data_IF_827921188515
#
_entry.id   IF_827921188515
#
_cell.length_a   1.000
_cell.length_b   1.000
_cell.length_c   1.000
_cell.angle_alpha   90.00
_cell.angle_beta   90.00
_cell.angle_gamma   90.00
#
_symmetry.space_group_name_H-M   'P 1'
#
loop_
_entity.id
_entity.type
_entity.pdbx_description
1 polymer ?
#
# COMPACT_ATOMS: atom_id res chain seq x y z
N UNK A 1 -19.55 10.33 -7.14
CA UNK A 1 -18.91 10.71 -5.90
C UNK A 1 -17.76 9.21 -5.17
N UNK A 2 -16.92 8.72 -6.56
CA UNK A 2 -16.43 6.93 -6.71
C UNK A 2 -15.19 7.70 -6.96
N UNK A 3 -14.22 8.22 -7.16
CA UNK A 3 -13.03 8.30 -7.16
C UNK A 3 -11.96 9.47 -6.22
N UNK A 4 -12.08 8.97 -4.95
CA UNK A 4 -11.73 9.48 -3.87
C UNK A 4 -10.03 9.58 -3.94
N UNK A 5 -9.34 8.84 -4.30
CA UNK A 5 -7.99 8.94 -4.13
C UNK A 5 -6.91 8.28 -5.17
N UNK A 6 -6.58 9.01 -5.74
CA UNK A 6 -5.28 9.30 -6.84
C UNK A 6 -4.79 10.57 -6.55
N UNK A 7 -4.15 10.69 -5.50
CA UNK A 7 -3.01 11.91 -5.29
C UNK A 7 -2.11 11.94 -3.97
N UNK A 8 -1.24 11.71 -4.04
CA UNK A 8 0.08 11.72 -3.23
C UNK A 8 0.27 11.45 -1.56
N UNK A 9 1.49 11.15 -1.59
CA UNK A 9 1.94 11.21 -0.46
C UNK A 9 3.12 11.96 -0.27
N UNK A 10 3.29 12.25 1.40
CA UNK A 10 4.84 13.12 1.87
C UNK A 10 4.24 14.22 2.62
N UNK A 11 3.55 14.26 3.89
CA UNK A 11 4.04 15.09 4.78
C UNK A 11 2.85 14.54 6.45
N UNK A 12 2.48 13.18 6.46
CA UNK A 12 1.71 12.78 7.41
C UNK A 12 2.41 11.98 8.19
N UNK A 13 3.65 12.46 8.57
CA UNK A 13 4.53 11.73 9.61
C UNK A 13 4.43 12.16 11.11
N UNK A 14 3.61 12.99 11.27
CA UNK A 14 3.26 13.41 12.76
C UNK A 14 1.45 13.67 13.58
N UNK A 15 0.64 12.66 12.97
CA UNK A 15 -0.84 12.80 13.85
C UNK A 15 -1.08 11.93 14.07
N UNK A 16 -0.31 10.41 13.87
CA UNK A 16 -1.00 9.10 15.02
C UNK A 16 -0.02 8.80 15.89
N UNK A 17 -0.61 10.27 17.33
CA UNK A 17 -0.11 9.90 18.41
C UNK A 17 -1.36 10.68 19.58
N UNK A 18 -2.88 10.04 18.92
CA UNK A 18 -3.75 10.31 20.00
C UNK A 18 -4.97 9.50 19.90
N UNK A 19 -5.14 8.04 19.82
CA UNK A 19 -5.95 7.25 19.23
C UNK A 19 -5.80 5.99 20.83
N UNK A 20 -5.57 6.06 22.03
CA UNK A 20 -5.54 5.02 22.37
C UNK A 20 -7.03 5.43 23.63
N UNK A 21 -8.51 4.99 23.52
CA UNK A 21 -9.74 5.14 24.00
C UNK A 21 -9.45 4.01 25.28
N UNK A 22 -9.49 4.40 26.68
CA UNK A 22 -9.48 3.27 27.71
C UNK A 22 -11.07 3.05 26.91
N UNK A 23 -10.79 1.16 27.22
CA UNK A 23 -11.86 0.36 27.43
C UNK A 23 -12.20 0.15 28.81
N UNK A 24 -14.14 0.34 29.14
CA UNK A 24 -14.40 -0.19 30.26
C UNK A 24 -14.82 -1.82 30.73
N UNK A 25 -14.37 -1.99 31.70
CA UNK A 25 -14.76 -3.48 31.96
C UNK A 25 -16.10 -3.43 33.10
N UNK A 26 -16.87 -4.62 32.35
CA UNK A 26 -18.23 -5.03 32.68
C UNK A 26 -17.99 -5.91 33.87
N UNK A 27 -18.56 -5.91 35.04
CA UNK A 27 -18.26 -6.98 35.68
C UNK A 27 -19.69 -7.67 36.21
N UNK A 28 -19.62 -8.86 35.88
CA UNK A 28 -21.01 -9.39 36.28
C UNK A 28 -20.82 -10.93 36.33
N UNK A 29 -20.81 -11.74 37.28
CA UNK A 29 -20.69 -12.84 37.72
C UNK A 29 -21.03 -12.91 39.29
N UNK A 30 -22.55 -12.96 39.70
CA UNK A 30 -23.42 -13.67 41.07
C UNK A 30 -23.46 -15.18 40.26
N UNK A 31 -22.63 -16.01 41.65
CA UNK A 31 -23.80 -17.41 41.18
C UNK A 31 -22.44 -18.00 42.69
N UNK A 32 -22.76 -18.20 44.07
CA UNK A 32 -23.19 -19.85 44.09
C UNK A 32 -22.92 -19.27 46.29
N UNK A 33 -24.09 -19.74 46.76
CA UNK A 33 -24.03 -19.82 48.03
C UNK A 33 -24.62 -21.59 48.30
N UNK A 34 -23.53 -22.51 49.47
CA UNK A 34 -23.83 -22.98 50.28
C UNK A 34 -22.27 -23.80 50.45
N UNK A 35 -21.99 -23.65 52.16
CA UNK A 35 -22.00 -23.97 53.39
C UNK A 35 -20.46 -25.37 53.59
N UNK A 36 -20.53 -24.78 54.46
CA UNK A 36 -19.90 -25.57 55.69
C UNK A 36 -18.43 -26.74 55.13
N UNK A 37 -17.48 -26.25 55.68
CA UNK A 37 -16.52 -26.91 57.07
C UNK A 37 -15.08 -26.51 57.53
N UNK A 38 -15.09 -26.32 58.76
CA UNK A 38 -14.12 -25.64 59.67
C UNK A 38 -12.35 -26.05 59.15
N UNK A 39 -11.67 -24.84 58.98
CA UNK A 39 -10.32 -24.37 58.76
C UNK A 39 -10.02 -24.24 60.13
N UNK A 40 -8.70 -24.31 60.36
CA UNK A 40 -7.78 -24.09 61.58
C UNK A 40 -7.57 -22.70 61.35
N UNK A 41 -7.56 -21.39 62.01
CA UNK A 41 -7.92 -20.16 62.48
C UNK A 41 -5.69 -19.83 62.18
N UNK A 42 -5.30 -20.10 61.11
CA UNK A 42 -3.86 -18.94 61.23
C UNK A 42 -4.56 -17.74 60.66
N UNK A 43 -4.14 -16.73 61.66
CA UNK A 43 -4.19 -15.61 61.21
C UNK A 43 -3.37 -15.36 60.09
N UNK A 44 -4.42 -15.14 59.16
CA UNK A 44 -3.79 -14.51 58.06
C UNK A 44 -4.08 -12.93 58.08
N UNK A 45 -2.87 -12.02 58.29
CA UNK A 45 -3.10 -10.57 57.77
C UNK A 45 -3.81 -9.98 56.57
N UNK A 46 -4.59 -9.09 56.66
CA UNK A 46 -5.88 -9.22 55.25
C UNK A 46 -4.83 -8.56 54.32
N UNK A 47 -4.82 -9.41 53.34
CA UNK A 47 -4.04 -8.81 52.25
C UNK A 47 -4.58 -7.47 51.73
N UNK A 48 -3.70 -6.54 51.81
CA UNK A 48 -4.22 -5.58 51.14
C UNK A 48 -4.52 -5.67 50.05
N UNK A 49 -5.93 -5.20 49.53
CA UNK A 49 -6.48 -5.41 48.17
C UNK A 49 -5.57 -4.51 47.01
N UNK A 50 -5.34 -3.59 47.50
CA UNK A 50 -4.71 -2.67 46.83
C UNK A 50 -2.71 -2.88 46.84
N UNK A 51 -2.11 -3.18 45.73
CA UNK A 51 -0.25 -2.83 45.94
C UNK A 51 -0.33 -1.88 45.55
N UNK A 52 0.92 -1.35 46.59
CA UNK A 52 1.46 0.51 45.92
C UNK A 52 1.96 0.17 44.64
N UNK A 53 2.03 1.15 43.82
CA UNK A 53 2.80 1.49 43.03
C UNK A 53 4.24 1.06 42.76
N UNK A 54 4.83 1.40 43.78
CA UNK A 54 6.12 0.56 43.91
C UNK A 54 6.32 -0.85 43.78
N UNK A 55 5.35 -1.56 44.65
CA UNK A 55 5.35 -3.20 44.90
C UNK A 55 4.28 -3.49 43.51
N UNK A 56 4.03 -3.01 42.89
CA UNK A 56 3.29 -3.24 41.15
C UNK A 56 4.51 -3.30 40.45
N UNK A 57 5.39 -1.94 40.32
CA UNK A 57 6.49 -1.87 39.37
C UNK A 57 7.62 -3.12 39.47
N UNK A 58 7.25 -3.40 41.12
CA UNK A 58 8.71 -4.37 41.58
C UNK A 58 8.68 -6.27 40.74
N UNK A 59 7.00 -6.45 40.87
CA UNK A 59 6.53 -7.42 40.82
C UNK A 59 6.45 -7.72 39.46
N UNK A 60 6.33 -6.68 38.28
CA UNK A 60 6.50 -6.54 36.89
C UNK A 60 7.91 -6.93 36.53
N UNK A 61 8.71 -5.94 37.24
CA UNK A 61 10.03 -5.70 37.05
C UNK A 61 10.49 -7.70 36.80
N UNK A 62 10.14 -8.34 38.53
CA UNK A 62 10.58 -9.65 38.95
C UNK A 62 9.57 -10.60 37.30
N UNK A 63 8.47 -10.67 37.31
CA UNK A 63 7.89 -11.39 36.08
C UNK A 63 8.70 -11.60 34.94
N UNK A 64 9.09 -10.44 34.58
CA UNK A 64 9.89 -9.95 33.21
C UNK A 64 11.23 -10.81 33.49
N UNK A 65 11.81 -10.80 34.49
CA UNK A 65 13.03 -11.42 34.88
C UNK A 65 13.16 -12.98 34.37
N UNK A 66 11.50 -13.41 34.47
CA UNK A 66 11.16 -14.75 34.69
C UNK A 66 10.72 -15.51 32.95
N UNK A 67 10.19 -14.56 32.33
CA UNK A 67 9.51 -14.92 31.18
C UNK A 67 10.80 -14.71 30.32
N UNK A 68 11.24 -16.19 29.90
CA UNK A 68 12.57 -16.27 28.92
C UNK A 68 12.15 -15.22 27.66
N UNK A 69 13.18 -14.56 27.45
CA UNK A 69 13.25 -13.44 26.27
C UNK A 69 12.40 -14.35 24.95
N UNK A 70 11.50 -13.30 24.42
CA UNK A 70 10.91 -13.58 23.09
C UNK A 70 11.78 -13.72 22.07
N UNK A 71 12.76 -13.53 22.39
CA UNK A 71 14.03 -13.57 21.10
C UNK A 71 14.62 -14.69 20.87
N UNK A 72 14.27 -15.70 22.56
CA UNK A 72 14.66 -17.09 21.85
C UNK A 72 13.37 -18.33 21.24
N UNK A 73 12.55 -17.84 21.11
CA UNK A 73 11.06 -18.57 20.90
C UNK A 73 10.47 -18.38 19.67
N UNK A 74 10.99 -17.48 18.32
CA UNK A 74 10.28 -17.30 17.59
C UNK A 74 10.98 -16.45 16.96
N UNK A 75 11.15 -16.14 16.05
CA UNK A 75 11.99 -15.02 14.61
C UNK A 75 11.52 -13.51 15.20
N UNK A 76 12.62 -13.17 15.26
CA UNK A 76 12.84 -11.71 15.38
C UNK A 76 11.82 -10.39 14.97
N UNK A 77 10.59 -10.50 15.55
CA UNK A 77 10.19 -9.19 15.68
C UNK A 77 10.67 -8.32 16.21
N UNK A 78 11.84 -7.46 15.65
CA UNK A 78 12.42 -5.93 15.85
C UNK A 78 11.24 -4.87 16.45
N UNK A 79 11.84 -4.89 17.86
CA UNK A 79 11.49 -3.65 18.34
C UNK A 79 10.84 -2.23 17.58
N UNK A 80 11.33 -2.12 16.46
CA UNK A 80 11.16 -1.30 15.42
C UNK A 80 10.30 -2.43 14.63
N UNK A 81 9.49 -1.86 14.19
CA UNK A 81 8.32 -2.31 13.79
C UNK A 81 8.22 -2.73 12.10
N UNK A 82 9.29 -2.58 11.28
CA UNK A 82 10.07 -3.39 10.54
C UNK A 82 11.10 -3.69 10.43
N UNK A 83 11.35 -5.18 10.60
CA UNK A 83 12.42 -6.03 9.95
C UNK A 83 12.95 -5.68 8.43
N UNK A 84 13.65 -4.36 8.03
CA UNK A 84 13.50 -4.37 6.53
C UNK A 84 14.69 -5.47 5.86
N UNK A 85 14.01 -6.85 5.36
CA UNK A 85 15.03 -7.40 4.59
C UNK A 85 15.63 -6.49 3.58
N UNK A 86 16.86 -7.15 3.48
CA UNK A 86 18.01 -6.79 2.63
C UNK A 86 17.55 -6.86 1.32
N UNK A 87 17.65 -6.31 0.26
CA UNK A 87 16.55 -6.82 -1.49
C UNK A 87 18.02 -8.31 -1.84
N UNK A 88 19.00 -8.36 -1.53
CA UNK A 88 19.90 -9.02 -1.45
C UNK A 88 19.85 -10.51 -0.66
N UNK A 89 18.80 -10.42 0.38
CA UNK A 89 18.41 -11.64 0.94
C UNK A 89 17.24 -12.37 1.49
N UNK A 90 16.51 -12.09 -0.12
CA UNK A 90 15.58 -12.72 -0.21
C UNK A 90 16.06 -14.42 -0.24
N UNK A 91 15.19 -15.33 0.43
CA UNK A 91 15.51 -16.80 0.89
C UNK A 91 14.09 -17.30 -0.01
N UNK A 92 13.90 -18.76 -0.40
CA UNK A 92 13.03 -19.54 -0.22
C UNK A 92 11.87 -19.76 0.71
N UNK A 93 12.50 -20.28 2.00
CA UNK A 93 12.13 -20.09 3.50
C UNK A 93 10.83 -18.50 3.41
N UNK A 94 11.11 -17.71 3.51
CA UNK A 94 10.63 -16.55 3.57
C UNK A 94 9.26 -16.52 2.43
N UNK A 95 9.45 -16.96 1.59
CA UNK A 95 8.54 -16.88 0.43
C UNK A 95 7.23 -17.96 0.71
N UNK A 96 7.77 -19.02 1.53
CA UNK A 96 7.03 -19.94 1.94
C UNK A 96 6.10 -19.67 3.24
N UNK A 97 6.92 -19.19 4.42
CA UNK A 97 6.32 -18.91 5.62
C UNK A 97 5.04 -17.49 4.84
N UNK A 98 5.75 -16.56 3.98
CA UNK A 98 4.56 -15.97 3.85
C UNK A 98 3.51 -16.46 3.29
N UNK A 99 3.30 -17.44 2.06
CA UNK A 99 2.06 -18.30 2.07
C UNK A 99 2.12 -18.08 0.30
N UNK A 100 3.58 -17.74 -0.44
CA UNK A 100 3.61 -17.44 -1.94
C UNK A 100 3.45 -18.49 -2.82
N UNK A 101 3.48 -19.66 -2.50
CA UNK A 101 3.66 -21.31 -3.06
C UNK A 101 2.10 -21.22 -3.46
N UNK A 102 1.09 -20.90 -2.79
CA UNK A 102 -0.24 -21.93 -2.44
C UNK A 102 -1.24 -21.14 -3.75
N UNK A 103 -1.00 -21.64 -5.16
CA UNK A 103 -1.96 -21.20 -6.10
C UNK A 103 -3.45 -21.76 -6.23
N UNK A 104 -4.00 -21.51 -6.81
CA UNK A 104 -5.41 -21.77 -7.11
C UNK A 104 -5.87 -23.60 -7.27
N UNK A 105 -7.20 -24.00 -6.81
CA UNK A 105 -7.84 -25.07 -7.71
C UNK A 105 -7.32 -25.87 -8.98
N UNK A 106 -7.06 -27.07 -8.97
CA UNK A 106 -7.48 -27.75 -10.14
C UNK A 106 -8.06 -27.15 -11.79
N UNK A 107 -9.03 -26.92 -11.13
CA UNK A 107 -10.61 -26.61 -12.03
C UNK A 107 -10.27 -25.31 -12.70
N UNK A 108 -9.77 -24.29 -11.83
CA UNK A 108 -9.58 -23.03 -12.28
C UNK A 108 -8.46 -22.58 -12.54
N UNK A 109 -7.47 -23.07 -13.47
CA UNK A 109 -6.00 -23.22 -13.80
C UNK A 109 -6.38 -22.37 -15.02
N UNK A 110 -5.38 -21.36 -15.64
CA UNK A 110 -5.17 -20.94 -16.73
C UNK A 110 -3.64 -21.62 -17.58
N UNK A 111 -4.24 -22.55 -18.47
CA UNK A 111 -2.98 -23.30 -19.10
C UNK A 111 -1.76 -22.63 -19.64
N UNK A 112 -2.29 -21.06 -20.06
CA UNK A 112 -0.88 -20.47 -19.63
C UNK A 112 -0.15 -20.41 -18.88
N UNK A 113 -0.25 -20.63 -17.63
CA UNK A 113 0.49 -20.32 -16.68
C UNK A 113 1.31 -21.64 -16.09
N UNK A 114 1.35 -22.98 -17.00
CA UNK A 114 1.74 -24.02 -16.96
C UNK A 114 3.48 -24.27 -16.19
N UNK A 115 3.89 -23.32 -16.96
CA UNK A 115 5.33 -23.34 -16.52
C UNK A 115 5.96 -22.91 -15.35
N UNK A 116 4.71 -21.83 -14.60
CA UNK A 116 5.21 -21.64 -13.60
C UNK A 116 4.70 -22.30 -12.03
N UNK A 117 3.88 -23.69 -12.47
CA UNK A 117 3.42 -24.57 -11.86
C UNK A 117 4.48 -25.70 -11.04
N UNK A 118 4.59 -26.06 -10.04
CA UNK A 118 5.79 -26.76 -9.32
C UNK A 118 4.98 -28.38 -9.26
N UNK A 119 4.11 -27.94 -8.93
CA UNK A 119 3.13 -29.60 -9.23
C UNK A 119 1.90 -29.22 -8.42
N UNK A 120 1.08 -30.24 -7.96
CA UNK A 120 -0.49 -30.29 -7.12
C UNK A 120 -0.74 -31.49 -6.29
N UNK A 121 -0.93 -30.53 -5.61
CA UNK A 121 -1.14 -31.36 -3.76
C UNK A 121 -2.38 -31.40 -3.30
N UNK A 122 -3.16 -31.94 -2.93
CA UNK A 122 -4.66 -32.18 -2.88
C UNK A 122 -5.74 -30.85 -3.67
N UNK A 123 -5.22 -31.06 -4.40
CA UNK A 123 -6.42 -30.47 -5.62
C UNK A 123 -6.00 -29.31 -6.02
N UNK A 124 -5.08 -28.71 -4.87
CA UNK A 124 -4.49 -27.41 -5.51
C UNK A 124 -3.13 -26.99 -5.64
N UNK A 125 -2.90 -26.09 -6.77
CA UNK A 125 -1.48 -25.98 -7.71
C UNK A 125 -0.77 -25.13 -6.93
N UNK A 126 0.65 -25.61 -6.68
CA UNK A 126 1.83 -25.77 -5.75
C UNK A 126 2.80 -24.56 -7.07
N UNK A 127 2.77 -23.23 -6.74
CA UNK A 127 3.91 -22.56 -7.36
C UNK A 127 5.21 -22.46 -7.12
N UNK A 128 6.16 -22.76 -8.06
CA UNK A 128 7.08 -22.60 -8.20
C UNK A 128 7.83 -21.34 -7.35
N UNK A 129 8.67 -21.44 -6.43
CA UNK A 129 9.16 -20.26 -5.34
C UNK A 129 10.40 -20.02 -6.04
N UNK A 130 11.00 -21.13 -6.55
CA UNK A 130 12.75 -20.56 -7.46
C UNK A 130 12.11 -19.65 -8.97
N UNK A 131 10.81 -19.98 -9.62
CA UNK A 131 10.60 -18.36 -10.29
C UNK A 131 10.56 -17.53 -10.03
N UNK A 132 9.34 -17.94 -8.98
CA UNK A 132 9.03 -16.16 -8.20
C UNK A 132 10.12 -15.38 -7.72
N UNK A 133 11.20 -15.85 -7.41
CA UNK A 133 12.42 -15.95 -6.43
C UNK A 133 13.14 -14.66 -8.05
N UNK A 134 13.38 -15.67 -8.76
CA UNK A 134 13.89 -15.15 -9.82
C UNK A 134 12.87 -13.76 -10.55
N UNK A 135 11.75 -13.88 -10.78
CA UNK A 135 10.86 -13.19 -11.26
C UNK A 135 10.73 -11.70 -10.27
N UNK A 136 10.67 -11.75 -8.70
CA UNK A 136 10.73 -11.02 -7.95
C UNK A 136 11.83 -10.29 -7.54
N UNK A 137 13.01 -10.58 -7.87
CA UNK A 137 14.53 -9.99 -8.01
C UNK A 137 14.48 -9.22 -9.02
N UNK A 138 14.10 -9.93 -9.99
CA UNK A 138 13.95 -8.69 -11.86
C UNK A 138 13.33 -7.98 -11.66
N UNK A 139 12.08 -7.83 -10.89
CA UNK A 139 10.81 -7.21 -10.69
C UNK A 139 11.52 -5.80 -9.72
N UNK A 140 12.09 -6.48 -8.76
CA UNK A 140 12.40 -5.35 -7.78
C UNK A 140 14.05 -4.33 -8.61
N UNK A 141 14.49 -4.96 -9.50
CA UNK A 141 15.59 -4.39 -10.08
C UNK A 141 15.39 -3.10 -10.94
N UNK A 142 14.38 -3.28 -11.70
CA UNK A 142 13.37 -2.17 -12.59
C UNK A 142 12.72 -1.27 -11.41
N UNK A 143 12.16 -2.10 -10.19
CA UNK A 143 11.17 -0.78 -9.35
C UNK A 143 12.36 -0.07 -8.93
N UNK A 144 13.84 -0.68 -8.74
CA UNK A 144 15.06 0.47 -8.00
C UNK A 144 15.55 1.23 -8.96
N UNK A 145 15.01 0.91 -10.73
CA UNK A 145 15.66 1.90 -11.61
C UNK A 145 15.06 2.62 -11.69
N UNK A 146 13.59 2.60 -12.37
CA UNK A 146 12.65 3.62 -12.12
C UNK A 146 12.58 4.61 -11.35
N UNK A 147 13.14 4.63 -9.64
CA UNK A 147 13.06 5.28 -8.59
C UNK A 147 14.31 5.90 -8.43
N UNK A 148 15.53 5.46 -8.72
CA UNK A 148 16.53 6.27 -9.39
C UNK A 148 16.67 7.20 -9.98
N UNK A 149 15.88 6.69 -11.81
CA UNK A 149 15.82 7.85 -12.75
C UNK A 149 14.80 9.08 -12.28
N UNK A 150 13.67 8.88 -11.24
CA UNK A 150 13.22 9.51 -10.44
C UNK A 150 11.46 9.43 -11.11
N UNK A 151 11.12 8.05 -11.95
CA UNK A 151 9.86 8.05 -12.73
C UNK A 151 8.77 7.23 -11.07
N UNK A 152 7.86 8.14 -12.09
CA UNK A 152 6.26 7.48 -11.15
C UNK A 152 6.24 5.94 -10.94
N UNK A 153 5.86 5.31 -9.16
CA UNK A 153 4.97 4.07 -9.47
C UNK A 153 3.73 3.87 -8.90
N UNK A 154 3.03 3.51 -9.54
CA UNK A 154 1.62 3.13 -9.23
C UNK A 154 1.40 1.91 -8.52
N UNK A 155 0.84 2.17 -7.16
CA UNK A 155 0.68 1.00 -6.66
C UNK A 155 -0.82 0.68 -6.91
N UNK A 156 -1.39 -0.52 -7.83
CA UNK A 156 -3.13 -0.79 -7.64
C UNK A 156 -3.24 -2.23 -7.18
N UNK A 157 -4.31 -1.86 -6.00
CA UNK A 157 -4.62 -2.88 -5.51
C UNK A 157 -6.06 -2.89 -4.57
N UNK A 158 -7.48 -3.40 -6.06
CA UNK A 158 -8.53 -2.98 -5.79
C UNK A 158 -9.67 -4.13 -4.58
N UNK A 159 -8.69 -5.08 -4.08
CA UNK A 159 -9.11 -5.84 -2.89
C UNK A 159 -9.54 -5.51 -1.84
N UNK A 160 -10.65 -5.54 -1.26
CA UNK A 160 -10.08 -5.15 -0.26
C UNK A 160 -9.64 -5.64 1.12
N UNK A 161 -9.01 -6.57 0.88
CA UNK A 161 -7.91 -7.52 1.74
C UNK A 161 -6.40 -7.11 1.84
N UNK A 162 -6.33 -6.87 0.76
CA UNK A 162 -5.01 -5.98 -0.25
C UNK A 162 -4.98 -4.28 0.37
N UNK A 163 -5.76 -3.44 0.39
CA UNK A 163 -6.30 -2.17 0.78
C UNK A 163 -5.06 -2.06 1.43
N UNK A 164 -4.85 -2.00 2.75
CA UNK A 164 -3.86 -1.43 3.69
C UNK A 164 -2.61 -2.06 3.37
N UNK A 165 -2.26 -3.03 2.94
CA UNK A 165 -0.83 -3.20 2.47
C UNK A 165 -0.75 -2.52 1.37
N UNK A 166 -1.61 -2.22 0.47
CA UNK A 166 -1.49 -1.44 -0.82
C UNK A 166 -0.92 0.40 -0.41
N UNK A 167 -1.69 0.94 1.00
CA UNK A 167 -1.99 2.01 1.48
C UNK A 167 -0.41 2.01 1.66
N UNK A 168 0.53 0.70 2.71
CA UNK A 168 1.42 0.73 3.21
C UNK A 168 2.46 0.54 2.43
N UNK A 169 2.33 -0.09 1.16
CA UNK A 169 3.40 -0.18 0.69
C UNK A 169 4.21 1.41 -0.39
N UNK A 170 2.75 1.74 -0.92
CA UNK A 170 2.82 3.22 -1.41
C UNK A 170 3.60 4.13 -0.25
N UNK A 171 3.08 4.07 1.08
CA UNK A 171 3.32 5.05 2.12
C UNK A 171 5.17 5.04 2.58
N UNK A 172 5.55 3.38 2.51
CA UNK A 172 6.94 3.36 2.50
C UNK A 172 8.08 4.22 1.90
N UNK A 173 7.46 3.92 0.40
CA UNK A 173 8.43 4.65 -0.51
C UNK A 173 8.24 5.93 -1.29
N UNK A 174 7.13 6.57 -0.20
CA UNK A 174 6.46 7.95 -0.81
C UNK A 174 6.35 7.68 -2.43
N UNK A 175 5.32 6.48 -2.82
CA UNK A 175 5.15 6.89 -4.12
C UNK A 175 3.50 6.91 -4.45
N UNK A 176 2.69 6.69 -5.24
CA UNK A 176 1.37 6.66 -5.70
C UNK A 176 0.68 5.37 -5.24
N UNK A 177 -0.62 5.27 -5.34
CA UNK A 177 -1.43 4.16 -4.62
C UNK A 177 -3.00 4.31 -5.94
N UNK A 178 -3.69 3.14 -5.55
CA UNK A 178 -4.87 3.43 -6.18
C UNK A 178 -5.44 2.08 -5.45
N UNK A 179 -6.99 2.05 -5.03
CA UNK A 179 -7.41 1.33 -3.73
C UNK A 179 -8.52 1.10 -4.01
N UNK A 180 -9.55 2.15 -4.61
CA UNK A 180 -10.88 1.93 -4.73
C UNK A 180 -11.11 0.76 -6.05
N UNK A 181 -11.50 1.88 -6.80
CA UNK A 181 -12.25 1.14 -8.35
C UNK A 181 -10.74 1.99 -9.37
N UNK A 182 -10.34 1.22 -10.18
CA UNK A 182 -9.78 1.66 -11.44
C UNK A 182 -10.97 2.15 -12.64
N UNK A 183 -11.17 3.44 -12.71
CA UNK A 183 -11.83 4.48 -13.25
C UNK A 183 -11.08 3.83 -15.22
N UNK A 184 -12.03 3.59 -16.02
CA UNK A 184 -11.35 3.59 -17.26
C UNK A 184 -11.40 4.84 -17.69
N UNK A 185 -10.42 4.95 -18.60
CA UNK A 185 -9.90 6.35 -18.84
C UNK A 185 -9.14 6.80 -18.06
N UNK A 186 -8.33 6.54 -17.01
CA UNK A 186 -7.85 6.93 -16.08
C UNK A 186 -5.97 7.44 -16.73
N UNK A 187 -5.79 6.18 -17.30
CA UNK A 187 -4.32 6.38 -18.66
C UNK A 187 -4.66 7.06 -19.76
N UNK A 188 -5.98 6.10 -20.63
CA UNK A 188 -6.58 6.72 -21.67
C UNK A 188 -7.23 8.23 -22.15
N UNK A 189 -7.94 8.72 -21.30
CA UNK A 189 -8.04 9.73 -21.30
C UNK A 189 -8.33 10.88 -19.82
N UNK A 190 -6.78 10.45 -19.14
CA UNK A 190 -6.32 10.93 -17.83
C UNK A 190 -6.32 12.80 -18.27
N UNK A 191 -6.43 13.54 -19.15
CA UNK A 191 -6.52 15.09 -19.06
C UNK A 191 -7.76 15.04 -18.36
N UNK A 192 -9.11 15.33 -18.97
CA UNK A 192 -10.64 15.78 -18.62
C UNK A 192 -11.13 14.70 -17.40
N UNK A 193 -10.51 13.31 -17.51
CA UNK A 193 -11.16 12.97 -16.06
C UNK A 193 -10.35 13.49 -14.80
N UNK A 194 -8.74 13.52 -15.00
CA UNK A 194 -8.07 13.81 -13.69
C UNK A 194 -8.32 15.47 -13.76
N UNK A 195 -8.25 16.26 -14.37
CA UNK A 195 -8.29 17.88 -14.62
C UNK A 195 -9.98 17.91 -13.43
N UNK A 196 -10.70 17.10 -14.10
CA UNK A 196 -12.00 17.42 -12.71
C UNK A 196 -11.54 17.10 -11.21
N UNK A 197 -10.85 16.34 -10.59
CA UNK A 197 -10.77 15.95 -10.15
C UNK A 197 -9.39 16.27 -8.86
N UNK A 198 -8.76 17.26 -9.44
CA UNK A 198 -7.74 17.94 -9.26
C UNK A 198 -8.08 19.72 -9.00
N UNK A 199 -8.95 20.00 -9.42
CA UNK A 199 -9.36 21.00 -8.70
C UNK A 199 -10.80 21.15 -8.14
N UNK A 200 -11.49 19.62 -7.59
CA UNK A 200 -11.62 19.34 -6.40
C UNK A 200 -10.95 19.17 -5.15
N UNK A 201 -9.41 18.65 -5.14
CA UNK A 201 -8.74 18.54 -4.42
C UNK A 201 -7.95 20.00 -3.92
N UNK A 202 -7.91 20.91 -4.90
CA UNK A 202 -7.28 22.27 -4.39
C UNK A 202 -8.47 22.88 -3.75
N UNK A 203 -9.53 22.75 -4.15
CA UNK A 203 -10.68 23.51 -3.19
C UNK A 203 -11.25 23.09 -2.18
N UNK A 204 -10.90 21.78 -1.73
CA UNK A 204 -10.98 21.18 -0.50
C UNK A 204 -10.01 20.60 0.47
N UNK A 205 -9.08 20.35 -0.09
CA UNK A 205 -7.69 20.38 0.83
C UNK A 205 -7.13 21.89 0.78
N UNK A 206 -7.17 22.28 1.71
CA UNK A 206 -6.40 23.74 2.16
C UNK A 206 -5.24 23.85 2.11
N UNK A 207 -4.56 23.83 0.74
CA UNK A 207 -3.19 23.48 0.97
C UNK A 207 -2.41 24.53 -0.10
N UNK A 208 -2.56 25.97 1.11
CA UNK A 208 -2.69 27.28 0.37
C UNK A 208 -1.62 27.83 -0.52
N UNK A 209 -0.25 25.98 -1.06
CA UNK A 209 0.41 26.80 -2.00
C UNK A 209 -0.17 26.59 -3.62
N UNK A 210 -0.93 25.46 -3.44
CA UNK A 210 -1.68 25.26 -4.91
C UNK A 210 -2.61 26.42 -5.09
N UNK A 211 -3.49 27.13 -4.00
CA UNK A 211 -4.08 28.33 -4.50
C UNK A 211 -3.22 29.37 -5.34
N UNK A 212 -1.60 29.77 -4.87
CA UNK A 212 -0.96 30.70 -5.44
C UNK A 212 -0.89 30.28 -7.01
N UNK A 213 -0.74 28.90 -7.35
CA UNK A 213 -0.04 28.45 -9.10
C UNK A 213 -1.22 28.90 -9.86
N UNK A 214 -2.70 28.88 -9.35
CA UNK A 214 -4.39 29.01 -9.99
C UNK A 214 -4.84 30.21 -9.65
N UNK A 215 -4.64 31.34 -10.55
CA UNK A 215 -4.78 32.89 -10.02
C UNK A 215 -6.48 32.71 -10.83
N UNK A 216 -7.15 32.82 -9.61
CA UNK A 216 -8.61 32.38 -9.92
C UNK A 216 -8.67 34.38 -10.14
N UNK A 217 -8.90 34.96 -11.22
CA UNK A 217 -9.86 36.26 -11.30
C UNK A 217 -11.18 35.90 -11.10
N UNK A 218 -11.65 36.45 -10.28
CA UNK A 218 -13.19 36.46 -9.32
C UNK A 218 -13.96 37.32 -11.01
N UNK A 219 -14.10 36.81 -11.87
CA UNK A 219 -14.98 37.62 -12.68
C UNK A 219 -16.35 37.74 -12.03
N UNK A 220 -17.15 39.14 -12.34
CA UNK A 220 -17.83 40.37 -11.87
C UNK A 220 -19.27 39.55 -12.36
N UNK A 221 -20.15 39.38 -11.61
CA UNK A 221 -21.76 38.48 -12.19
C UNK A 221 -22.20 40.19 -12.85
N UNK A 222 -22.03 39.97 -14.02
CA UNK A 222 -23.29 41.04 -14.95
C UNK A 222 -24.14 39.81 -15.58
N UNK A 223 -25.36 41.02 -15.65
CA UNK A 223 -26.65 40.86 -15.84
C UNK A 223 -26.93 39.92 -17.37
N UNK A 224 -27.44 38.42 -17.19
CA UNK A 224 -27.50 37.75 -18.47
C UNK A 224 -28.57 38.09 -19.61
N UNK A 225 -27.50 38.71 -20.62
CA UNK A 225 -28.11 38.46 -22.16
C UNK A 225 -28.03 37.35 -22.55
N UNK A 226 -29.09 36.61 -23.33
CA UNK A 226 -29.27 35.83 -23.74
C UNK A 226 -28.23 35.65 -24.96
N UNK A 227 -27.14 34.93 -25.11
CA UNK A 227 -25.85 34.66 -25.81
C UNK A 227 -26.55 34.19 -27.20
N UNK A 228 -26.12 34.55 -28.45
CA UNK A 228 -26.51 33.63 -29.61
C UNK A 228 -25.72 32.38 -29.76
N UNK A 229 -26.34 31.37 -30.00
CA UNK A 229 -25.71 29.83 -30.44
C UNK A 229 -24.67 29.88 -30.98
N UNK A 230 -24.02 30.89 -31.96
CA UNK A 230 -22.54 30.71 -32.13
C UNK A 230 -21.85 31.23 -31.59
N UNK A 231 -22.03 32.29 -30.75
CA UNK A 231 -21.40 32.73 -29.81
C UNK A 231 -20.53 31.83 -28.63
N UNK A 232 -22.06 30.49 -28.36
CA UNK A 232 -21.92 29.91 -26.97
C UNK A 232 -20.99 28.76 -27.53
N UNK A 233 -21.38 28.02 -28.96
CA UNK A 233 -20.13 27.41 -29.64
C UNK A 233 -18.68 28.18 -29.49
N UNK A 234 -18.50 29.17 -30.01
CA UNK A 234 -16.97 29.52 -30.01
C UNK A 234 -16.72 29.48 -28.68
N UNK A 235 -17.52 30.39 -27.83
CA UNK A 235 -17.00 30.86 -25.98
C UNK A 235 -16.40 28.51 -25.49
N UNK A 236 -17.61 27.74 -26.08
CA UNK A 236 -16.88 26.37 -25.18
C UNK A 236 -15.71 26.07 -26.43
N UNK A 237 -15.39 26.34 -27.16
CA UNK A 237 -14.08 26.08 -28.37
C UNK A 237 -13.44 26.82 -27.38
N UNK A 238 -13.39 28.05 -27.04
CA UNK A 238 -11.95 28.72 -26.62
C UNK A 238 -11.90 28.48 -24.90
N UNK A 239 -13.26 27.94 -24.10
CA UNK A 239 -12.86 27.43 -22.70
C UNK A 239 -12.10 25.35 -23.18
N UNK A 240 -12.35 25.18 -24.32
CA UNK A 240 -12.11 23.58 -24.42
C UNK A 240 -9.96 23.55 -24.88
N UNK A 241 -10.05 24.50 -25.55
CA UNK A 241 -8.85 25.04 -25.67
C UNK A 241 -7.75 25.43 -24.69
N UNK A 242 -8.64 26.88 -23.83
CA UNK A 242 -7.97 26.57 -22.74
C UNK A 242 -7.76 25.70 -21.48
N UNK A 243 -8.61 24.60 -21.45
CA UNK A 243 -8.49 23.61 -20.70
C UNK A 243 -7.40 22.68 -20.88
N UNK A 244 -7.21 22.74 -22.59
CA UNK A 244 -5.99 22.13 -22.86
C UNK A 244 -5.14 22.59 -22.47
N UNK A 245 -4.88 24.03 -22.96
CA UNK A 245 -3.47 24.72 -22.20
C UNK A 245 -3.25 24.88 -20.85
N UNK A 246 -4.09 24.93 -20.18
CA UNK A 246 -4.52 25.04 -18.61
C UNK A 246 -4.40 23.22 -18.21
N UNK A 247 -4.20 22.06 -19.04
CA UNK A 247 -4.14 21.20 -18.48
C UNK A 247 -3.09 20.81 -17.79
N UNK A 248 -3.21 20.58 -16.52
CA UNK A 248 -2.76 20.04 -15.20
C UNK A 248 -1.72 19.33 -15.67
N UNK A 249 -0.16 19.22 -15.82
CA UNK A 249 0.36 18.11 -16.51
C UNK A 249 0.21 16.82 -15.73
N UNK A 250 -0.76 15.81 -16.69
CA UNK A 250 -1.18 14.83 -16.75
C UNK A 250 -0.22 13.81 -16.18
N UNK A 251 0.45 13.63 -15.21
CA UNK A 251 1.30 13.00 -14.49
C UNK A 251 1.48 11.37 -15.18
N UNK A 252 1.37 10.87 -16.31
CA UNK A 252 1.33 9.60 -16.74
C UNK A 252 2.28 8.20 -15.52
N UNK A 253 2.08 7.49 -15.32
CA UNK A 253 2.90 6.97 -14.67
C UNK A 253 3.93 6.22 -15.19
N UNK A 254 4.99 5.80 -14.49
CA UNK A 254 6.14 5.06 -15.44
C UNK A 254 5.93 3.49 -15.32
N UNK A 255 5.72 3.11 -14.27
CA UNK A 255 5.08 1.96 -13.71
C UNK A 255 4.65 1.56 -13.11
N UNK A 256 3.79 0.47 -13.44
CA UNK A 256 2.42 -0.07 -12.59
C UNK A 256 3.00 -1.27 -11.93
N UNK A 257 2.45 -1.22 -10.59
CA UNK A 257 2.25 -2.67 -9.53
C UNK A 257 0.93 -2.69 -9.07
N UNK A 258 0.74 -3.97 -10.16
CA UNK A 258 -0.80 -4.57 -10.02
C UNK A 258 -0.82 -5.90 -8.71
N UNK A 259 -1.28 -5.67 -7.62
CA UNK A 259 -1.58 -6.97 -6.50
C UNK A 259 -2.19 -8.19 -7.00
N UNK A 260 -3.61 -7.44 -7.71
CA UNK A 260 -4.58 -8.50 -8.22
C UNK A 260 -5.12 -8.22 -9.69
N UNK A 261 -4.00 -8.82 -10.63
CA UNK A 261 -4.35 -8.60 -11.60
C UNK A 261 -5.31 -8.96 -12.00
N UNK A 262 -6.31 -10.05 -12.01
CA UNK A 262 -7.51 -10.77 -12.51
C UNK A 262 -8.44 -9.59 -12.44
N UNK A 263 -8.87 -8.38 -11.58
CA UNK A 263 -10.00 -7.96 -11.22
C UNK A 263 -9.43 -6.33 -11.84
N UNK A 264 -8.23 -6.53 -12.15
CA UNK A 264 -7.57 -4.99 -13.12
C UNK A 264 -7.79 -5.28 -14.71
N UNK A 265 -8.44 -5.82 -15.41
CA UNK A 265 -8.26 -5.98 -16.66
C UNK A 265 -8.43 -4.67 -17.65
N UNK A 266 -9.18 -3.66 -17.02
CA UNK A 266 -9.27 -2.42 -18.00
C UNK A 266 -7.92 -1.88 -17.44
N UNK A 267 -7.20 -1.96 -16.51
CA UNK A 267 -5.84 -1.16 -15.98
C UNK A 267 -5.17 -1.39 -17.25
N UNK A 268 -4.80 -3.52 -17.36
CA UNK A 268 -4.23 -3.81 -18.23
C UNK A 268 -4.35 -3.45 -19.44
N UNK A 269 -5.18 -3.65 -19.63
CA UNK A 269 -5.84 -3.10 -21.63
C UNK A 269 -4.93 -2.01 -21.99
N UNK A 270 -5.49 -0.69 -20.68
CA UNK A 270 -5.32 0.71 -20.74
C UNK A 270 -3.80 0.87 -20.79
N UNK A 271 -2.93 -0.08 -19.74
CA UNK A 271 -1.30 0.32 -19.70
C UNK A 271 -1.05 0.09 -21.02
N UNK A 272 -1.40 -1.25 -22.16
CA UNK A 272 -0.72 -1.46 -22.94
C UNK A 272 -0.70 -0.78 -24.15
N UNK A 273 -1.84 0.13 -23.88
CA UNK A 273 -2.32 1.22 -25.61
C UNK A 273 -1.49 2.41 -24.92
N UNK A 274 -1.05 2.54 -24.03
CA UNK A 274 -0.53 3.72 -22.97
C UNK A 274 1.34 3.51 -22.99
N UNK A 275 1.19 2.41 -23.51
CA UNK A 275 2.85 2.13 -23.56
C UNK A 275 3.06 2.03 -21.83
N UNK A 276 3.00 1.95 -21.09
CA UNK A 276 3.08 1.55 -19.43
C UNK A 276 3.29 0.51 -19.21
N UNK A 277 4.53 0.24 -18.69
CA UNK A 277 5.02 -1.38 -17.87
C UNK A 277 4.27 -1.52 -17.20
N UNK A 278 3.95 -3.35 -16.79
CA UNK A 278 2.96 -3.19 -15.57
C UNK A 278 3.83 -4.92 -15.30
N UNK A 279 4.19 -4.39 -13.96
CA UNK A 279 4.51 -5.74 -12.64
C UNK A 279 3.39 -6.10 -12.52
N UNK A 280 3.37 -7.21 -11.95
CA UNK A 280 1.82 -8.20 -10.75
C UNK A 280 1.79 -9.20 -10.52
N UNK A 281 1.16 -9.52 -9.62
CA UNK A 281 1.30 -11.09 -8.90
C UNK A 281 0.38 -12.11 -10.10
N UNK A 282 0.89 -13.03 -10.40
CA UNK A 282 0.45 -14.39 -11.55
C UNK A 282 0.20 -15.05 -10.76
N UNK A 283 -0.87 -15.45 -9.85
CA UNK A 283 -1.80 -16.72 -9.98
C UNK A 283 -2.23 -18.04 -10.53
N UNK A 284 -2.12 -19.00 -10.50
CA UNK A 284 -2.30 -20.15 -11.39
C UNK A 284 -3.56 -19.91 -12.44
N UNK A 285 -4.73 -19.01 -12.17
CA UNK A 285 -5.84 -18.55 -12.85
C UNK A 285 -5.76 -17.77 -13.53
N UNK A 286 -4.24 -16.73 -13.65
CA UNK A 286 -4.27 -15.78 -14.30
C UNK A 286 -3.04 -15.78 -15.62
N UNK A 287 -3.34 -15.06 -16.51
CA UNK A 287 -2.64 -15.32 -17.83
C UNK A 287 -1.82 -14.85 -17.68
N UNK A 288 -0.12 -15.00 -17.29
CA UNK A 288 1.01 -14.32 -17.34
C UNK A 288 1.40 -13.18 -18.36
N UNK A 289 1.23 -13.30 -19.65
CA UNK A 289 1.58 -12.56 -20.81
C UNK A 289 0.56 -11.40 -20.71
N UNK A 290 -0.31 -11.12 -19.79
CA UNK A 290 -0.94 -9.83 -19.89
C UNK A 290 -0.45 -9.17 -19.24
N UNK A 291 0.77 -9.48 -18.26
CA UNK A 291 1.77 -8.30 -17.62
C UNK A 291 3.37 -8.12 -18.13
N UNK A 292 3.70 -7.05 -17.75
CA UNK A 292 5.01 -6.94 -18.66
C UNK A 292 6.39 -7.69 -17.88
N UNK A 293 5.74 -7.50 -16.60
CA UNK A 293 6.71 -8.84 -15.86
C UNK A 293 5.75 -8.95 -14.76
N UNK A 294 5.45 -10.40 -15.13
CA UNK A 294 4.63 -11.48 -14.12
C UNK A 294 5.65 -11.97 -12.78
N UNK A 295 4.97 -11.73 -11.88
CA UNK A 295 5.51 -12.72 -10.38
C UNK A 295 4.40 -13.69 -10.11
N UNK A 296 4.97 -14.99 -10.25
CA UNK A 296 4.37 -16.08 -9.83
C UNK A 296 3.98 -16.26 -8.42
N UNK A 297 2.79 -16.05 -8.05
CA UNK A 297 2.89 -16.25 -6.33
C UNK A 297 1.22 -16.17 -6.08
N UNK A 298 0.95 -16.11 -4.80
CA UNK A 298 -1.11 -16.15 -4.40
C UNK A 298 -0.98 -14.78 -4.51
N UNK A 299 -2.34 -14.57 -4.95
CA UNK A 299 -2.71 -12.94 -5.27
C UNK A 299 -4.15 -12.73 -3.86
N UNK A 300 -4.47 -14.38 -3.62
CA UNK A 300 -5.52 -14.10 -2.37
C UNK A 300 -4.85 -13.70 -0.86
N UNK A 301 -3.78 -14.37 -0.61
CA UNK A 301 -3.22 -14.53 0.85
C UNK A 301 -2.69 -12.63 1.04
N UNK A 302 -3.31 -12.05 2.29
CA UNK A 302 -2.62 -10.65 2.64
C UNK A 302 -1.39 -10.67 3.11
N UNK A 303 -0.76 -12.34 3.24
CA UNK A 303 0.52 -11.97 3.83
C UNK A 303 1.25 -12.71 2.75
N UNK A 304 0.89 -13.24 1.68
CA UNK A 304 2.13 -13.25 0.37
C UNK A 304 1.68 -11.91 -0.12
N UNK A 305 0.69 -11.15 -0.51
CA UNK A 305 0.83 -9.70 -1.68
C UNK A 305 1.67 -8.48 -0.40
N UNK A 306 1.40 -8.63 0.68
CA UNK A 306 2.07 -7.90 1.36
C UNK A 306 3.71 -8.20 1.61
N UNK A 307 3.97 -9.58 1.16
CA UNK A 307 5.71 -9.68 1.39
C UNK A 307 5.78 -9.15 0.03
N UNK A 308 5.46 -9.24 -1.06
CA UNK A 308 5.45 -8.84 -2.23
C UNK A 308 5.71 -7.08 -2.92
N UNK A 309 4.70 -6.90 -2.25
CA UNK A 309 4.39 -5.23 -2.11
C UNK A 309 5.40 -4.65 -1.11
N UNK A 310 5.90 -5.41 -0.12
CA UNK A 310 6.95 -5.14 0.69
C UNK A 310 8.35 -4.86 0.18
N UNK A 311 8.54 -5.66 -0.53
CA UNK A 311 9.69 -6.04 -0.73
C UNK A 311 10.21 -4.95 -2.22
N UNK A 312 9.38 -4.56 -2.78
CA UNK A 312 8.85 -3.83 -4.00
C UNK A 312 9.21 -2.46 -3.53
N UNK A 313 8.61 -2.19 -2.05
CA UNK A 313 8.56 -1.00 -1.77
C UNK A 313 9.76 -0.34 -1.11
N UNK A 314 10.54 -1.54 -0.74
CA UNK A 314 11.89 -1.67 -0.08
C UNK A 314 13.02 -1.00 -1.63
N UNK A 315 12.51 -1.61 -2.67
CA UNK A 315 13.38 -1.77 -3.91
C UNK A 315 13.23 -0.39 -4.43
N UNK A 316 11.74 0.10 -4.51
CA UNK A 316 11.73 1.49 -4.89
C UNK A 316 12.27 3.08 -3.82
N UNK A 317 12.33 2.55 -2.52
CA UNK A 317 12.86 3.11 -1.25
C UNK A 317 14.71 3.40 -1.47
N UNK A 318 15.15 2.33 -1.79
CA UNK A 318 17.06 1.97 -2.18
C UNK A 318 17.29 2.92 -3.45
N UNK A 319 16.77 2.66 -4.48
CA UNK A 319 16.25 3.46 -5.10
C UNK A 319 16.16 4.98 -5.47
N UNK A 320 15.50 5.04 -4.72
CA UNK A 320 14.98 6.94 -4.65
C UNK A 320 16.32 7.49 -3.80
N UNK A 321 16.53 6.55 -2.40
CA UNK A 321 17.86 7.11 -1.60
C UNK A 321 19.57 7.03 -2.50
N UNK A 322 19.80 6.06 -3.04
CA UNK A 322 20.84 6.00 -4.22
C UNK A 322 20.90 7.46 -4.94
N UNK A 323 19.26 7.57 -5.35
CA UNK A 323 19.32 9.00 -6.35
C UNK A 323 19.63 10.24 -5.61
N UNK A 324 18.79 10.38 -4.35
CA UNK A 324 19.38 11.61 -3.40
C UNK A 324 21.05 11.78 -3.22
N UNK A 325 21.79 10.30 -2.59
CA UNK A 325 23.19 10.51 -2.47
C UNK A 325 23.77 10.28 -4.08
N UNK A 326 23.46 10.47 -4.93
CA UNK A 326 23.90 10.46 -6.45
C UNK A 326 23.72 12.15 -6.69
N UNK A 327 22.61 12.64 -6.29
CA UNK A 327 22.55 14.50 -6.28
C UNK A 327 23.23 14.93 -5.87
N UNK A 328 23.31 14.82 -4.35
CA UNK A 328 24.48 15.53 -3.13
C UNK A 328 25.47 15.11 -3.82
N UNK A 329 26.36 14.29 -4.05
CA UNK A 329 27.36 13.92 -4.84
C UNK A 329 27.64 15.48 -5.77
N UNK A 330 26.52 15.55 -6.67
CA UNK A 330 27.03 16.23 -7.99
C UNK A 330 26.54 17.72 -7.39
N UNK A 331 26.33 18.06 -6.72
CA UNK A 331 25.79 19.31 -5.83
C UNK A 331 27.35 19.72 -5.25
N UNK A 332 28.11 18.87 -4.56
CA UNK A 332 29.04 18.93 -3.65
C UNK A 332 30.26 19.17 -4.62
N UNK A 333 29.90 18.48 -6.02
CA UNK A 333 31.29 18.87 -7.16
C UNK A 333 31.00 20.02 -7.32
N UNK A 334 29.73 20.61 -8.13
CA UNK A 334 29.64 21.32 -8.76
C UNK A 334 30.27 23.05 -7.16
N UNK A 335 30.59 22.52 -6.47
CA UNK A 335 30.53 23.78 -5.26
C UNK A 335 32.14 24.41 -5.33
N UNK A 336 32.70 23.52 -5.72
CA UNK A 336 34.07 23.55 -5.68
C UNK A 336 34.21 23.88 -6.90
#
# INVERSE_FOLDING_TARGET
>A
MLTRRIIRLGQIANQSRRFLGNVPVSNDSSVSTESGVDKEILEVEPVKKELSKDEKARISNHLNSLIPSLDQIGGKATRDGKSRMGLDELRISDLVAAGVHLGHSKELWHPMNMNTIFGLRNGIHIINLEHTMAALRRAAGLVKLVAYKGGIILFVGTKESIRNVTLDAAFNCNQYYVIDKWVAGTLTNAGPLLSKQSSYIQEKLDVPEAAELVGTQKEDVGTNKKKSRYQQRMQEQQKKAEMESNAINVFKPDLIVALNPIDLKTMLSESVRSHVPTIGIADTNFDPRKLTFSIPGNDDSVASVGFIANYLSNAALAGKNARKAKMAELVALKRK
#
